data_IF_483069980775
#
_entry.id   IF_483069980775
#
_cell.length_a   1.000
_cell.length_b   1.000
_cell.length_c   1.000
_cell.angle_alpha   90.00
_cell.angle_beta   90.00
_cell.angle_gamma   90.00
#
_symmetry.space_group_name_H-M   'P 1'
#
loop_
_entity.id
_entity.type
_entity.pdbx_description
1 polymer ?
#
# COMPACT_ATOMS: atom_id res chain seq x y z
N UNK A 1 -0.62 -3.25 -9.66
CA UNK A 1 0.08 -5.04 -9.04
C UNK A 1 1.14 -5.11 -8.66
N UNK A 2 1.37 -6.50 -7.67
CA UNK A 2 2.82 -6.54 -7.03
C UNK A 2 2.62 -8.40 -6.51
N UNK A 3 4.14 -8.47 -6.70
CA UNK A 3 4.34 -9.77 -6.65
C UNK A 3 5.47 -10.42 -5.48
N UNK A 4 5.02 -11.52 -4.65
CA UNK A 4 5.82 -11.90 -3.56
C UNK A 4 6.93 -12.84 -3.48
N UNK A 5 6.65 -13.57 -4.92
CA UNK A 5 7.95 -14.65 -4.97
C UNK A 5 6.39 -15.90 -5.45
N UNK A 6 5.00 -15.81 -4.47
CA UNK A 6 4.67 -17.06 -4.40
C UNK A 6 3.09 -16.11 -4.75
N UNK A 7 2.22 -15.61 -4.55
CA UNK A 7 1.48 -15.11 -5.38
C UNK A 7 1.46 -13.46 -5.76
N UNK A 8 0.43 -13.86 -6.85
CA UNK A 8 0.24 -12.03 -7.58
C UNK A 8 -1.09 -11.01 -6.54
N UNK A 9 -0.88 -9.87 -6.53
CA UNK A 9 -1.78 -9.09 -6.47
C UNK A 9 -2.04 -7.93 -7.25
N UNK A 10 -3.68 -7.92 -8.11
CA UNK A 10 -3.52 -7.24 -9.03
C UNK A 10 -5.23 -6.23 -8.25
N UNK A 11 -4.82 -4.96 -8.85
CA UNK A 11 -6.27 -4.12 -8.31
C UNK A 11 -6.51 -3.05 -9.69
N UNK A 12 -7.96 -2.62 -9.68
CA UNK A 12 -8.06 -2.11 -10.90
C UNK A 12 -9.61 -1.27 -11.01
N UNK A 13 -9.86 -0.63 -11.99
CA UNK A 13 -10.69 0.72 -11.82
C UNK A 13 -12.56 -0.19 -11.27
N UNK A 14 -12.30 -1.57 -11.41
CA UNK A 14 -13.47 -2.33 -11.08
C UNK A 14 -13.66 -2.20 -8.81
N UNK A 15 -12.78 -1.26 -8.62
CA UNK A 15 -12.26 -1.09 -7.08
C UNK A 15 -12.26 -2.60 -6.09
N UNK A 16 -11.95 -3.51 -7.03
CA UNK A 16 -11.54 -4.65 -6.74
C UNK A 16 -10.09 -5.47 -6.73
N UNK A 17 -9.56 -6.00 -5.41
CA UNK A 17 -8.08 -6.44 -5.65
C UNK A 17 -7.94 -8.38 -5.31
N UNK A 18 -7.53 -8.59 -6.93
CA UNK A 18 -6.84 -10.08 -7.03
C UNK A 18 -6.09 -10.98 -6.38
N UNK A 19 -6.11 -11.71 -5.86
CA UNK A 19 -5.12 -12.19 -5.20
C UNK A 19 -4.89 -13.72 -6.51
N UNK A 20 -4.12 -14.41 -7.08
CA UNK A 20 -3.64 -14.89 -8.05
C UNK A 20 -2.37 -15.67 -7.57
N UNK A 21 -3.07 -17.44 -7.94
CA UNK A 21 -1.39 -18.63 -7.92
C UNK A 21 -0.87 -18.02 -9.03
N UNK A 22 0.16 -18.27 -9.48
CA UNK A 22 0.80 -17.99 -10.89
C UNK A 22 1.21 -19.43 -10.98
N UNK A 23 1.38 -20.50 -9.96
CA UNK A 23 1.95 -21.76 -10.24
C UNK A 23 1.01 -22.71 -10.75
N UNK A 24 -0.34 -22.94 -9.86
CA UNK A 24 -1.16 -23.47 -9.78
C UNK A 24 -1.60 -23.97 -10.81
N UNK A 25 -2.12 -22.99 -12.19
CA UNK A 25 -2.95 -23.79 -13.32
C UNK A 25 -4.43 -24.18 -13.10
N UNK A 26 -4.73 -24.12 -11.70
CA UNK A 26 -6.11 -24.09 -11.81
C UNK A 26 -6.93 -23.70 -12.16
N UNK A 27 -8.34 -23.70 -13.10
CA UNK A 27 -9.29 -23.10 -13.25
C UNK A 27 -9.99 -22.13 -12.55
N UNK A 28 -10.22 -21.28 -12.42
CA UNK A 28 -11.27 -20.54 -11.53
C UNK A 28 -12.93 -21.08 -12.08
N UNK A 29 -13.41 -21.25 -10.44
CA UNK A 29 -14.44 -21.76 -10.58
C UNK A 29 -15.76 -20.61 -11.11
N UNK A 30 -16.59 -21.27 -12.26
CA UNK A 30 -17.35 -20.56 -12.80
C UNK A 30 -18.34 -19.40 -12.60
N UNK A 31 -17.99 -19.45 -10.81
CA UNK A 31 -18.96 -18.30 -10.33
C UNK A 31 -18.56 -16.85 -10.33
N UNK A 32 -16.93 -17.01 -11.02
CA UNK A 32 -16.15 -15.73 -10.61
C UNK A 32 -16.06 -15.47 -12.48
N UNK A 33 -16.27 -15.71 -13.54
CA UNK A 33 -16.18 -16.30 -14.96
C UNK A 33 -17.10 -15.25 -15.12
N UNK A 34 -17.92 -14.12 -14.78
CA UNK A 34 -18.90 -13.05 -15.17
C UNK A 34 -18.70 -11.96 -15.29
N UNK A 35 -18.30 -11.53 -16.86
CA UNK A 35 -18.02 -10.34 -17.10
C UNK A 35 -16.60 -10.04 -17.76
N UNK A 36 -16.31 -10.66 -18.10
CA UNK A 36 -15.13 -10.24 -19.59
C UNK A 36 -14.33 -11.68 -20.18
N UNK A 37 -15.18 -11.35 -21.43
CA UNK A 37 -14.29 -12.81 -22.26
C UNK A 37 -12.92 -12.50 -22.68
N UNK A 38 -12.32 -11.88 -22.15
CA UNK A 38 -10.97 -11.19 -23.10
C UNK A 38 -9.55 -11.73 -21.99
N UNK A 39 -10.48 -11.89 -20.75
CA UNK A 39 -8.95 -12.58 -19.70
C UNK A 39 -8.53 -14.06 -19.65
N UNK A 40 -9.65 -15.17 -20.95
CA UNK A 40 -9.32 -16.22 -20.93
C UNK A 40 -8.15 -17.05 -21.90
N UNK A 41 -7.45 -16.04 -22.46
CA UNK A 41 -6.80 -16.17 -23.19
C UNK A 41 -5.08 -16.80 -22.92
N UNK A 42 -4.95 -16.78 -21.75
CA UNK A 42 -4.22 -17.77 -21.01
C UNK A 42 -3.80 -18.79 -20.41
N UNK A 43 -3.36 -19.57 -20.50
CA UNK A 43 -3.57 -20.82 -19.28
C UNK A 43 -3.56 -20.31 -17.58
N UNK A 44 -4.81 -20.50 -17.21
CA UNK A 44 -5.63 -19.82 -16.63
C UNK A 44 -5.00 -20.46 -14.93
N UNK A 45 -4.31 -18.92 -14.21
CA UNK A 45 -3.87 -19.38 -12.78
C UNK A 45 -5.28 -18.91 -12.09
N UNK A 46 -5.15 -19.99 -11.08
CA UNK A 46 -6.54 -19.37 -10.51
C UNK A 46 -6.48 -18.18 -9.46
N UNK A 47 -7.47 -17.93 -9.61
CA UNK A 47 -8.35 -16.51 -8.56
C UNK A 47 -8.52 -16.92 -7.15
N UNK A 48 -7.62 -17.17 -6.28
CA UNK A 48 -7.07 -17.48 -5.21
C UNK A 48 -8.15 -16.61 -4.04
N UNK A 49 -8.49 -15.53 -4.39
CA UNK A 49 -9.08 -14.60 -3.29
C UNK A 49 -9.67 -13.54 -4.22
N UNK A 50 -11.01 -12.45 -3.85
CA UNK A 50 -11.40 -11.50 -4.62
C UNK A 50 -11.45 -10.64 -3.02
N UNK A 51 -11.08 -9.52 -3.22
CA UNK A 51 -11.07 -8.85 -2.28
C UNK A 51 -11.80 -7.67 -1.99
N UNK A 52 -12.22 -6.99 -0.96
CA UNK A 52 -13.41 -5.66 -1.82
C UNK A 52 -13.20 -4.77 -0.38
N UNK A 53 -13.91 -3.67 -0.64
CA UNK A 53 -13.91 -2.51 0.10
C UNK A 53 -13.33 -1.23 -0.36
N UNK A 54 -12.51 -0.83 -1.07
CA UNK A 54 -12.16 0.19 -1.39
C UNK A 54 -14.25 0.14 -2.18
N UNK A 55 -13.85 2.03 -2.36
CA UNK A 55 -14.96 2.45 -3.40
C UNK A 55 -14.74 3.30 -4.50
N UNK A 56 -13.54 3.41 -4.68
CA UNK A 56 -12.86 4.00 -6.02
C UNK A 56 -11.79 3.06 -6.41
N UNK A 57 -10.77 3.70 -8.17
CA UNK A 57 -9.77 2.61 -8.33
C UNK A 57 -8.72 2.24 -7.06
N UNK A 58 -8.14 1.18 -6.74
CA UNK A 58 -7.07 0.96 -6.25
C UNK A 58 -5.72 1.12 -7.18
N UNK A 59 -5.06 2.27 -6.87
CA UNK A 59 -3.40 2.71 -7.09
C UNK A 59 -2.75 1.92 -6.43
N UNK A 60 -2.23 1.68 -5.42
CA UNK A 60 -1.25 1.24 -5.24
C UNK A 60 -1.57 -0.59 -4.47
N UNK A 61 -0.68 -0.87 -4.60
CA UNK A 61 -0.49 -2.41 -3.95
C UNK A 61 1.11 -2.79 -3.84
N UNK A 62 0.98 -3.46 -2.58
CA UNK A 62 2.22 -3.72 -2.22
C UNK A 62 2.02 -5.33 -1.15
N UNK A 63 2.55 -6.53 -1.46
CA UNK A 63 2.56 -7.78 -0.88
C UNK A 63 3.53 -7.65 0.20
N UNK A 64 3.02 -8.32 1.36
CA UNK A 64 4.60 -9.15 1.92
C UNK A 64 4.03 -11.11 2.37
N UNK A 65 5.02 -11.41 2.76
CA UNK A 65 4.55 -12.61 3.14
C UNK A 65 3.29 -13.10 3.53
N UNK A 66 2.39 -12.13 4.96
CA UNK A 66 1.55 -12.33 5.61
C UNK A 66 0.26 -11.19 4.76
N UNK A 67 0.67 -10.00 4.83
CA UNK A 67 -0.25 -8.96 4.50
C UNK A 67 -0.10 -8.15 3.26
N UNK A 68 -1.66 -8.01 3.05
CA UNK A 68 -1.34 -7.22 1.54
C UNK A 68 -1.83 -5.53 2.00
N UNK A 69 -1.34 -4.95 1.39
CA UNK A 69 -1.50 -3.28 1.87
C UNK A 69 -2.33 -2.42 0.43
N UNK A 70 -3.01 -2.07 0.22
CA UNK A 70 -3.53 -1.40 -1.20
C UNK A 70 -3.90 -0.60 -0.46
N UNK A 71 -3.83 0.81 -1.42
CA UNK A 71 -3.99 2.27 -1.38
C UNK A 71 -5.15 2.86 -2.54
N UNK A 72 -5.98 3.48 -2.37
CA UNK A 72 -7.19 3.47 -3.32
C UNK A 72 -7.59 5.89 -3.69
N UNK A 73 -8.08 5.55 -4.80
CA UNK A 73 -8.45 7.33 -5.32
C UNK A 73 -9.31 7.66 -4.57
N UNK A 74 -9.95 6.70 -3.10
CA UNK A 74 -10.64 6.84 -2.54
C UNK A 74 -10.00 7.75 -0.73
N UNK A 75 -8.78 7.82 -0.91
CA UNK A 75 -8.01 7.87 -0.06
C UNK A 75 -7.66 7.23 1.32
N UNK A 76 -7.91 5.96 1.18
CA UNK A 76 -8.05 4.73 2.02
C UNK A 76 -7.01 4.48 1.46
N UNK A 77 -6.56 3.73 2.70
CA UNK A 77 -5.69 2.54 2.63
C UNK A 77 -6.20 1.12 3.24
N UNK A 78 -6.36 0.55 2.77
CA UNK A 78 -6.60 -1.22 3.41
C UNK A 78 -5.70 -1.73 3.02
N UNK A 79 -5.61 -2.90 4.77
CA UNK A 79 -4.71 -4.17 4.50
C UNK A 79 -5.71 -5.16 4.64
N UNK A 80 -4.97 -6.39 4.05
CA UNK A 80 -6.09 -7.68 4.24
C UNK A 80 -4.66 -8.54 4.90
N UNK A 81 -5.05 -9.82 5.54
CA UNK A 81 -4.56 -10.91 6.02
C UNK A 81 -4.52 -11.88 4.82
N UNK A 82 -3.09 -12.23 4.43
CA UNK A 82 -3.11 -13.60 3.65
C UNK A 82 -3.49 -14.55 3.27
N UNK A 83 -3.42 -15.45 4.86
CA UNK A 83 -3.58 -16.23 5.14
C UNK A 83 -5.53 -16.55 5.45
N UNK A 84 -6.49 -15.33 5.47
CA UNK A 84 -7.83 -15.68 5.90
C UNK A 84 -8.52 -14.84 4.52
N UNK A 85 -7.58 -13.96 3.90
CA UNK A 85 -8.39 -12.82 2.69
C UNK A 85 -9.33 -12.03 3.45
N UNK A 86 -9.23 -11.64 4.72
CA UNK A 86 -10.30 -10.83 5.74
C UNK A 86 -9.29 -9.31 5.57
N UNK A 87 -10.61 -8.56 5.44
CA UNK A 87 -9.79 -7.38 5.87
C UNK A 87 -9.09 -6.72 7.63
N UNK A 88 -7.50 -6.45 7.66
CA UNK A 88 -7.53 -6.55 9.10
C UNK A 88 -7.57 -4.93 9.63
N UNK A 89 -7.32 -3.94 8.25
CA UNK A 89 -7.24 -2.89 8.53
C UNK A 89 -8.04 -1.45 7.52
N UNK A 90 -8.73 -0.92 7.92
CA UNK A 90 -9.40 0.39 7.29
C UNK A 90 -9.11 2.07 7.62
N UNK A 91 -8.05 2.34 6.73
CA UNK A 91 -7.28 3.72 7.62
C UNK A 91 -8.02 4.85 6.57
N UNK A 92 -8.58 5.65 6.75
CA UNK A 92 -9.00 7.42 5.90
C UNK A 92 -7.34 7.81 6.24
N UNK A 93 -6.33 7.48 4.91
CA UNK A 93 -5.07 8.17 5.19
C UNK A 93 -4.88 9.46 4.39
N UNK A 94 -5.89 9.84 3.44
CA UNK A 94 -5.83 10.92 3.13
C UNK A 94 -6.92 11.57 2.01
N UNK A 95 -7.15 12.87 2.11
CA UNK A 95 -7.97 13.65 2.08
C UNK A 95 -8.31 13.37 0.38
N UNK A 96 -7.19 12.80 -0.54
CA UNK A 96 -7.32 12.42 -1.86
C UNK A 96 -6.55 11.63 -2.07
N UNK A 97 -6.23 10.94 -3.47
CA UNK A 97 -5.68 10.05 -3.75
C UNK A 97 -4.39 9.10 -3.07
N UNK A 98 -4.50 8.18 -2.69
CA UNK A 98 -3.10 7.50 -2.50
C UNK A 98 -2.26 7.17 -3.27
N UNK A 99 -1.01 7.86 -3.31
CA UNK A 99 -0.51 8.38 -4.83
C UNK A 99 0.62 7.26 -4.44
N UNK A 100 0.88 6.93 -3.22
CA UNK A 100 2.68 5.74 -3.02
C UNK A 100 1.95 5.19 -1.83
N UNK A 101 2.29 3.87 -1.08
CA UNK A 101 2.27 3.25 -0.47
C UNK A 101 4.19 2.62 0.00
N UNK A 102 4.43 2.29 1.19
CA UNK A 102 5.21 1.32 1.75
C UNK A 102 4.76 1.42 2.84
N UNK A 103 4.93 -0.57 3.36
CA UNK A 103 5.16 -0.23 4.60
C UNK A 103 6.12 -1.95 5.04
N UNK A 104 5.96 -2.20 6.46
CA UNK A 104 6.81 -3.44 6.83
C UNK A 104 6.06 -3.95 8.15
N UNK A 105 6.75 -4.50 9.17
CA UNK A 105 5.66 -5.30 10.43
C UNK A 105 5.41 -4.49 11.27
N UNK A 106 5.80 -2.68 11.28
CA UNK A 106 6.00 -2.37 12.46
C UNK A 106 5.26 -0.90 11.50
N UNK A 107 5.37 -0.35 10.36
CA UNK A 107 5.16 1.33 10.04
C UNK A 107 4.65 1.08 8.61
N UNK A 108 3.66 1.66 8.64
CA UNK A 108 2.81 2.17 6.94
C UNK A 108 2.96 3.38 6.67
N UNK A 109 3.84 3.45 6.02
CA UNK A 109 4.57 5.01 5.23
C UNK A 109 3.58 5.22 3.95
N UNK A 110 2.83 6.48 4.19
CA UNK A 110 1.47 6.38 2.95
C UNK A 110 1.90 8.03 2.56
N UNK A 111 1.73 8.06 1.12
CA UNK A 111 1.68 9.34 0.38
C UNK A 111 0.47 10.20 -0.50
N UNK A 112 -0.21 11.00 -0.06
CA UNK A 112 -1.11 11.22 -1.05
C UNK A 112 -0.62 12.52 -2.10
N UNK A 113 -1.79 12.30 -2.82
CA UNK A 113 -2.35 14.15 -3.55
C UNK A 113 -2.68 14.95 -3.33
N UNK A 114 -3.00 14.98 -1.83
CA UNK A 114 -2.91 16.14 -0.76
C UNK A 114 -1.80 16.31 -0.37
N UNK A 115 -0.82 16.07 -0.58
CA UNK A 115 1.01 16.40 -0.46
C UNK A 115 1.49 16.00 0.34
N UNK A 116 0.52 15.14 1.13
CA UNK A 116 0.81 14.50 2.69
C UNK A 116 1.40 13.35 3.09
N UNK A 117 2.55 13.01 3.57
CA UNK A 117 3.15 12.03 3.93
C UNK A 117 3.00 11.31 5.76
N UNK A 118 2.33 10.23 5.46
CA UNK A 118 1.69 9.78 6.55
C UNK A 118 2.36 8.66 7.32
N UNK A 119 2.48 8.46 8.25
CA UNK A 119 3.03 7.80 9.12
C UNK A 119 1.92 6.80 10.36
N UNK A 120 1.58 5.33 9.58
CA UNK A 120 0.80 4.69 10.60
C UNK A 120 1.56 3.19 11.30
N UNK A 121 0.77 2.77 12.13
CA UNK A 121 1.21 1.47 13.20
C UNK A 121 0.53 0.40 11.69
N UNK A 122 1.38 -0.58 11.46
CA UNK A 122 0.80 -1.64 10.73
C UNK A 122 -0.05 -2.49 10.76
N UNK A 123 -0.02 -2.71 12.20
CA UNK A 123 -0.41 -3.62 13.48
C UNK A 123 -2.21 -2.89 13.66
N UNK A 124 -1.90 -1.81 14.14
CA UNK A 124 -3.24 -1.21 14.19
C UNK A 124 -3.93 -0.04 13.25
N UNK A 125 -3.49 0.13 12.53
CA UNK A 125 -3.95 1.21 11.27
C UNK A 125 -3.41 2.40 12.11
N UNK A 126 -3.49 2.61 13.78
CA UNK A 126 -2.79 3.91 13.85
C UNK A 126 -1.73 4.81 13.31
N UNK A 127 -2.91 6.13 13.16
CA UNK A 127 -2.06 7.53 12.90
C UNK A 127 -0.79 7.78 14.28
N UNK A 128 0.34 7.87 13.40
CA UNK A 128 1.38 8.32 14.75
C UNK A 128 1.81 10.28 13.94
N UNK A 129 2.12 10.19 12.94
CA UNK A 129 2.39 11.66 12.37
C UNK A 129 2.46 11.67 11.10
N UNK A 130 2.34 13.12 10.51
CA UNK A 130 3.05 13.41 9.13
C UNK A 130 4.44 13.23 9.80
N UNK A 131 5.16 12.34 8.15
CA UNK A 131 6.76 12.54 8.13
C UNK A 131 7.68 14.14 7.74
N UNK A 132 6.23 14.81 7.00
CA UNK A 132 6.97 16.09 6.35
C UNK A 132 6.27 17.35 6.26
N UNK A 133 6.16 18.27 5.97
CA UNK A 133 5.55 19.58 5.87
C UNK A 133 4.36 19.32 4.40
N UNK A 134 3.00 19.65 4.38
CA UNK A 134 2.37 19.27 3.00
C UNK A 134 3.49 19.87 2.19
N UNK A 135 3.21 18.94 0.86
CA UNK A 135 4.19 19.60 -0.37
C UNK A 135 2.68 19.68 -1.25
N UNK A 136 3.53 20.55 -2.44
CA UNK A 136 1.83 20.74 -3.75
C UNK A 136 1.90 19.32 -4.35
N UNK A 137 2.87 17.98 -3.86
CA UNK A 137 2.38 16.95 -4.49
C UNK A 137 3.73 15.74 -4.67
N UNK A 138 3.01 14.38 -3.71
CA UNK A 138 3.96 13.62 -3.49
C UNK A 138 3.51 12.56 -4.67
N UNK A 139 4.82 12.21 -5.24
CA UNK A 139 4.78 10.93 -6.33
C UNK A 139 5.68 10.03 -5.63
N UNK A 140 6.35 9.63 -5.24
CA UNK A 140 7.00 8.31 -4.23
C UNK A 140 7.02 8.42 -3.13
N UNK A 141 7.38 7.09 -2.69
CA UNK A 141 7.71 7.02 -1.12
C UNK A 141 9.07 5.84 -0.81
N UNK A 142 10.07 5.95 -0.58
CA UNK A 142 10.83 5.02 -0.11
C UNK A 142 11.15 4.26 1.03
N UNK A 143 11.11 3.18 1.97
CA UNK A 143 10.77 3.22 3.01
C UNK A 143 11.46 2.07 3.45
N UNK A 144 12.40 1.96 4.46
CA UNK A 144 13.60 1.14 4.63
C UNK A 144 14.46 1.23 5.95
N UNK A 145 13.87 0.55 7.04
CA UNK A 145 14.04 0.46 8.36
C UNK A 145 13.59 1.82 9.17
N UNK A 146 14.10 2.72 9.31
CA UNK A 146 13.77 3.86 9.92
C UNK A 146 13.95 5.10 8.64
N UNK A 147 14.43 4.98 8.18
CA UNK A 147 14.87 5.94 6.71
C UNK A 147 13.75 5.96 5.73
N UNK A 148 13.59 7.25 5.31
CA UNK A 148 12.43 7.52 4.31
C UNK A 148 12.66 8.47 3.68
N UNK A 149 12.70 7.92 1.98
CA UNK A 149 12.87 8.54 1.30
C UNK A 149 11.81 9.48 0.36
N UNK A 150 11.35 10.63 0.29
CA UNK A 150 10.29 11.32 0.35
C UNK A 150 10.06 11.71 -1.33
N UNK A 151 9.92 11.71 -2.71
CA UNK A 151 10.18 12.43 -3.92
C UNK A 151 8.52 12.73 -3.97
N UNK A 152 8.59 14.69 -4.06
CA UNK A 152 7.43 15.29 -3.86
C UNK A 152 7.79 16.88 -4.64
N UNK A 153 6.82 17.52 -4.59
CA UNK A 153 7.25 18.95 -5.53
C UNK A 153 7.17 19.81 -4.32
N UNK A 154 8.30 20.91 -4.12
CA UNK A 154 8.24 21.87 -3.97
C UNK A 154 8.51 23.29 -4.36
N UNK A 155 7.58 24.44 -4.31
CA UNK A 155 7.87 25.56 -4.73
C UNK A 155 8.34 25.58 -6.44
N UNK A 156 7.76 24.72 -6.91
CA UNK A 156 7.38 24.26 -8.59
C UNK A 156 8.65 23.69 -8.72
N UNK A 157 9.67 23.12 -8.22
CA UNK A 157 10.63 22.30 -7.84
C UNK A 157 10.24 20.76 -7.56
N UNK A 158 10.96 19.49 -8.53
CA UNK A 158 11.14 17.94 -8.14
C UNK A 158 12.13 17.93 -6.78
N UNK A 159 12.01 17.87 -5.67
CA UNK A 159 12.84 17.22 -4.58
C UNK A 159 12.63 16.04 -4.02
N UNK A 160 13.79 15.58 -3.52
CA UNK A 160 13.90 14.88 -2.96
C UNK A 160 14.05 14.82 -1.53
N UNK A 161 13.67 14.54 -0.47
CA UNK A 161 13.83 14.55 1.31
C UNK A 161 14.10 13.65 1.42
N UNK A 162 14.60 13.43 2.45
CA UNK A 162 15.49 12.02 3.22
C UNK A 162 15.12 12.38 4.41
N UNK A 163 14.16 11.66 5.68
CA UNK A 163 13.88 11.57 6.90
C UNK A 163 14.63 10.25 7.25
N UNK A 164 15.08 10.67 8.80
CA UNK A 164 15.11 9.28 9.65
C UNK A 164 14.07 9.98 10.85
N UNK A 165 13.65 8.95 11.25
CA UNK A 165 12.70 8.74 12.06
C UNK A 165 12.84 8.29 13.45
N UNK A 166 13.87 8.20 13.52
CA UNK A 166 14.74 7.43 14.80
C UNK A 166 14.79 8.77 15.81
N UNK A 167 14.24 8.31 17.02
CA UNK A 167 14.02 9.33 17.80
C UNK A 167 15.61 10.00 18.01
N UNK A 168 15.69 11.15 18.07
CA UNK A 168 16.85 11.56 18.38
C UNK A 168 17.96 11.05 19.99
N UNK A 169 19.09 10.27 19.18
CA UNK A 169 19.61 9.42 20.81
C UNK A 169 19.85 10.91 21.40
N UNK A 170 19.17 11.01 22.81
CA UNK A 170 19.39 11.69 23.61
C UNK A 170 21.06 11.23 24.45
N UNK A 171 21.81 11.42 24.40
CA UNK A 171 23.07 11.39 24.43
C UNK A 171 22.91 11.92 26.23
N UNK A 172 22.73 11.24 26.89
CA UNK A 172 22.47 11.35 28.46
C UNK A 172 23.79 12.30 28.76
N UNK A 173 24.36 13.40 28.87
CA UNK A 173 25.55 14.07 29.57
C UNK A 173 25.48 12.94 30.72
N UNK A 174 26.68 11.69 30.90
CA UNK A 174 27.19 11.75 32.19
C UNK A 174 27.61 12.78 33.03
N UNK A 175 26.83 13.65 33.97
CA UNK A 175 27.50 14.54 34.86
C UNK A 175 27.92 13.94 36.20
N UNK A 176 29.57 13.69 36.24
CA UNK A 176 30.13 12.94 36.76
C UNK A 176 30.27 14.40 38.25
#
# INVERSE_FOLDING_TARGET
MSYDGIRIASGGLDTHVRIWDPVSGLVAPPSLALGNPLIYKFPCRACLALLQGHTALVCQIQLSPTILATGGSDGRVMTFSLETYSILQRVAAHDSSVATLQFDENFLVTGGNDGRVRLFETKTGRYIRDLTEPAESVWKVGYVGNVCAIMCKRAGRTVMEIWNHDPPVVELERVW
#
